data_IF_461421650208
#
_entry.id   IF_461421650208
#
_cell.length_a   1.000
_cell.length_b   1.000
_cell.length_c   1.000
_cell.angle_alpha   90.00
_cell.angle_beta   90.00
_cell.angle_gamma   90.00
#
_symmetry.space_group_name_H-M   'P 1'
#
loop_
_entity.id
_entity.type
_entity.pdbx_description
1 polymer ?
#
# COMPACT_ATOMS: atom_id res chain seq x y z
N UNK A 1 8.38 10.89 37.31
CA UNK A 1 7.95 10.17 36.08
C UNK A 1 6.78 9.23 36.75
N UNK A 2 5.70 9.59 36.58
CA UNK A 2 4.76 8.92 37.25
C UNK A 2 4.86 7.26 36.35
N UNK A 3 4.86 6.12 36.63
CA UNK A 3 4.97 5.13 35.33
C UNK A 3 3.37 4.80 35.24
N UNK A 4 3.10 5.44 33.95
CA UNK A 4 1.67 5.34 33.15
C UNK A 4 1.46 3.73 33.19
N UNK A 5 0.71 3.32 34.41
CA UNK A 5 0.20 1.96 34.09
C UNK A 5 -0.76 1.56 32.60
N UNK A 6 0.07 1.21 32.19
CA UNK A 6 -0.95 0.40 30.53
C UNK A 6 -2.22 -0.20 30.74
N UNK A 7 -3.34 0.08 30.42
CA UNK A 7 -4.47 -0.60 30.69
C UNK A 7 -5.28 -1.18 29.63
N UNK A 8 -5.48 -2.57 29.38
CA UNK A 8 -6.07 -3.36 28.48
C UNK A 8 -6.79 -2.12 27.80
N UNK A 9 -7.74 -1.78 27.97
CA UNK A 9 -8.95 -1.29 27.53
C UNK A 9 -8.37 0.09 26.49
N UNK A 10 -7.17 0.81 27.05
CA UNK A 10 -6.30 1.80 26.55
C UNK A 10 -5.91 1.47 24.98
N UNK A 11 -5.34 -0.04 25.37
CA UNK A 11 -4.76 -1.12 23.95
C UNK A 11 -5.89 -1.45 23.00
N UNK A 12 -6.90 -1.56 23.31
CA UNK A 12 -7.95 -1.93 22.81
C UNK A 12 -8.85 -0.91 21.57
N UNK A 13 -8.78 0.35 22.54
CA UNK A 13 -9.15 1.72 22.08
C UNK A 13 -8.64 1.88 20.85
N UNK A 14 -7.16 2.30 21.34
CA UNK A 14 -6.51 2.77 20.10
C UNK A 14 -6.48 1.52 18.88
N UNK A 15 -6.48 0.43 19.24
CA UNK A 15 -6.39 -0.49 17.72
C UNK A 15 -8.13 0.04 17.34
N UNK A 16 -8.78 -0.44 17.75
CA UNK A 16 -10.66 0.24 17.32
C UNK A 16 -10.01 1.38 16.66
N UNK A 17 -9.77 2.26 17.30
CA UNK A 17 -9.80 3.99 16.52
C UNK A 17 -8.80 3.81 15.14
N UNK A 18 -7.69 2.99 15.10
CA UNK A 18 -7.01 3.22 13.93
C UNK A 18 -7.50 2.63 12.49
N UNK A 19 -8.61 1.26 12.97
CA UNK A 19 -9.24 0.28 12.57
C UNK A 19 -10.43 0.93 12.16
N UNK A 20 -11.14 1.82 12.66
CA UNK A 20 -12.31 2.56 12.43
C UNK A 20 -12.24 3.89 11.44
N UNK A 21 -11.07 4.22 12.02
CA UNK A 21 -10.52 5.18 11.00
C UNK A 21 -10.04 5.54 9.64
N UNK A 22 -9.45 4.02 9.16
CA UNK A 22 -8.97 3.65 8.22
C UNK A 22 -9.88 2.88 7.35
N UNK A 23 -10.89 2.57 8.02
CA UNK A 23 -12.07 1.70 7.25
C UNK A 23 -13.28 2.90 6.72
N UNK A 24 -13.21 4.20 7.35
CA UNK A 24 -14.46 5.14 7.05
C UNK A 24 -13.41 5.87 5.92
N UNK A 25 -12.30 5.76 5.98
CA UNK A 25 -11.35 6.28 4.69
C UNK A 25 -11.32 5.67 3.25
N UNK A 26 -11.68 4.13 3.86
CA UNK A 26 -11.05 3.58 2.66
C UNK A 26 -9.62 3.29 2.42
N UNK A 27 -9.18 3.80 2.98
CA UNK A 27 -7.37 3.57 3.21
C UNK A 27 -6.87 2.33 3.18
N UNK A 28 -8.03 1.10 3.64
CA UNK A 28 -7.25 -0.15 3.78
C UNK A 28 -8.01 -1.10 2.04
N UNK A 29 -8.32 -0.06 1.04
CA UNK A 29 -8.58 -0.68 0.04
C UNK A 29 -7.16 -1.59 -0.94
N UNK A 30 -6.11 -1.36 -0.56
CA UNK A 30 -5.14 -2.59 -0.44
C UNK A 30 -5.37 -4.13 0.04
N UNK A 31 -6.34 -4.40 1.00
CA UNK A 31 -6.63 -5.31 1.00
C UNK A 31 -7.73 -6.00 -0.23
N UNK A 32 -8.05 -5.30 -0.55
CA UNK A 32 -8.88 -5.98 -2.02
C UNK A 32 -8.53 -6.58 -2.96
N UNK A 33 -7.03 -6.25 -3.16
CA UNK A 33 -5.94 -6.89 -3.54
C UNK A 33 -5.65 -8.03 -3.23
N UNK A 34 -5.50 -8.35 -2.47
CA UNK A 34 -5.16 -9.56 -1.33
C UNK A 34 -6.18 -10.80 -1.71
N UNK A 35 -7.82 -10.20 -1.35
CA UNK A 35 -8.99 -10.87 -1.35
C UNK A 35 -9.47 -11.34 -2.83
N UNK A 36 -9.04 -10.20 -3.63
CA UNK A 36 -9.35 -10.20 -5.08
C UNK A 36 -8.45 -11.31 -6.05
N UNK A 37 -7.19 -11.24 -5.19
CA UNK A 37 -6.02 -12.26 -5.99
C UNK A 37 -6.57 -13.95 -5.29
N UNK A 38 -6.94 -14.27 -4.14
CA UNK A 38 -7.35 -15.51 -3.48
C UNK A 38 -8.33 -15.64 -4.03
N UNK A 39 -9.37 -14.99 -3.62
CA UNK A 39 -10.45 -15.04 -5.19
C UNK A 39 -10.23 -15.80 -6.50
N UNK A 40 -9.49 -14.98 -7.41
CA UNK A 40 -8.78 -15.07 -8.86
C UNK A 40 -8.00 -16.52 -8.83
N UNK A 41 -7.39 -16.85 -7.95
CA UNK A 41 -7.22 -18.21 -7.46
C UNK A 41 -7.70 -19.43 -7.29
N UNK A 42 -8.98 -19.48 -6.87
CA UNK A 42 -10.05 -19.88 -6.57
C UNK A 42 -9.56 -20.87 -4.86
N UNK A 43 -8.52 -20.50 -4.14
CA UNK A 43 -8.28 -20.51 -3.32
C UNK A 43 -9.41 -21.21 -2.13
N UNK A 44 -9.75 -22.37 -1.45
CA UNK A 44 -10.67 -22.91 0.00
C UNK A 44 -11.12 -21.57 -0.04
N UNK A 45 -12.17 -21.40 0.57
CA UNK A 45 -13.16 -20.18 1.35
C UNK A 45 -12.43 -20.08 2.78
N UNK A 46 -12.06 -21.26 3.23
CA UNK A 46 -11.41 -21.26 4.76
C UNK A 46 -9.77 -20.41 4.62
N UNK A 47 -9.10 -20.78 3.32
CA UNK A 47 -7.86 -20.46 3.29
C UNK A 47 -8.09 -19.00 2.81
N UNK A 48 -9.16 -18.19 2.05
CA UNK A 48 -9.55 -16.94 2.06
C UNK A 48 -9.73 -15.90 2.75
N UNK A 49 -10.41 -16.54 4.01
CA UNK A 49 -10.82 -15.74 5.64
C UNK A 49 -9.52 -15.92 6.42
N UNK A 50 -9.03 -17.01 6.34
CA UNK A 50 -7.41 -16.81 7.20
C UNK A 50 -6.69 -15.19 6.85
N UNK A 51 -6.47 -15.98 5.24
CA UNK A 51 -5.95 -14.47 4.54
C UNK A 51 -5.98 -13.55 5.04
N UNK A 52 -7.92 -12.85 4.44
CA UNK A 52 -7.94 -11.67 5.27
C UNK A 52 -8.21 -10.95 6.32
N UNK A 53 -8.16 -12.27 7.11
CA UNK A 53 -8.03 -11.45 9.02
C UNK A 53 -6.81 -11.30 9.28
N UNK A 54 -5.69 -12.15 8.30
CA UNK A 54 -4.24 -11.50 8.19
C UNK A 54 -4.37 -10.09 7.85
N UNK A 55 -4.34 -9.78 6.51
CA UNK A 55 -4.76 -8.73 5.63
C UNK A 55 -4.99 -7.67 6.49
N UNK A 56 -6.12 -7.48 7.01
CA UNK A 56 -7.04 -6.99 8.25
C UNK A 56 -5.95 -6.28 9.09
N UNK A 57 -5.23 -7.35 10.59
CA UNK A 57 -4.19 -7.55 11.14
C UNK A 57 -2.88 -6.76 10.44
N UNK A 58 -2.13 -7.44 9.41
CA UNK A 58 -0.92 -6.24 9.12
C UNK A 58 -0.89 -5.29 8.59
N UNK A 59 -2.42 -4.77 7.79
CA UNK A 59 -2.61 -3.49 7.54
C UNK A 59 -2.79 -2.53 8.84
N UNK A 60 -3.42 -3.22 10.51
CA UNK A 60 -3.89 -2.78 11.15
C UNK A 60 -1.92 -2.57 12.32
N UNK A 61 -1.31 -3.10 11.78
CA UNK A 61 0.27 -2.75 12.40
C UNK A 61 0.65 -1.90 11.38
N UNK A 62 0.61 -1.72 10.66
CA UNK A 62 1.27 -0.68 9.64
C UNK A 62 0.93 0.39 9.59
N UNK A 63 -0.43 0.78 9.66
CA UNK A 63 -1.27 2.25 10.10
C UNK A 63 -1.30 2.55 11.34
N UNK A 64 -1.01 1.43 12.55
CA UNK A 64 -0.76 1.98 13.91
C UNK A 64 0.67 2.57 14.12
N UNK A 65 1.80 1.86 13.17
CA UNK A 65 3.12 1.94 13.42
C UNK A 65 3.13 3.47 12.27
N UNK A 66 2.65 3.67 11.54
CA UNK A 66 2.60 4.67 10.82
C UNK A 66 2.15 6.23 11.73
N UNK A 67 1.17 5.94 12.06
CA UNK A 67 0.43 6.96 13.04
C UNK A 67 1.17 7.24 14.41
N UNK A 68 2.11 6.33 15.24
CA UNK A 68 2.71 6.41 16.25
C UNK A 68 4.50 7.03 16.00
N UNK A 69 4.97 6.91 14.57
CA UNK A 69 6.16 7.53 14.21
C UNK A 69 6.10 8.60 13.79
N UNK A 70 4.74 8.89 13.21
CA UNK A 70 4.33 10.16 12.35
C UNK A 70 4.12 11.16 13.74
N UNK A 71 3.72 10.67 14.90
CA UNK A 71 3.27 11.24 15.78
C UNK A 71 3.23 12.87 16.15
N UNK A 72 4.33 12.88 15.84
CA UNK A 72 5.23 14.71 16.36
C UNK A 72 4.43 15.35 15.33
N UNK A 73 5.27 14.99 13.90
CA UNK A 73 4.65 15.89 12.65
C UNK A 73 2.82 15.97 12.22
N UNK A 74 2.28 15.01 12.78
CA UNK A 74 0.72 15.06 12.62
C UNK A 74 0.04 16.14 13.90
N UNK A 75 0.95 15.95 15.16
CA UNK A 75 0.16 17.37 15.80
C UNK A 75 0.37 18.63 15.70
N UNK A 76 1.74 18.64 14.78
CA UNK A 76 2.01 20.13 14.43
C UNK A 76 1.47 20.62 12.85
N UNK A 77 0.77 19.31 12.40
CA UNK A 77 0.17 19.35 10.71
C UNK A 77 -1.51 20.08 10.89
N UNK A 78 -1.95 21.16 10.23
CA UNK A 78 -3.65 21.62 9.98
C UNK A 78 -4.14 20.49 9.88
N UNK A 79 -5.61 20.25 10.77
CA UNK A 79 -6.45 19.11 10.35
C UNK A 79 -6.00 17.87 10.58
N UNK A 80 -5.08 17.31 11.02
CA UNK A 80 -4.39 16.19 11.97
C UNK A 80 -4.25 15.78 12.91
N UNK A 81 -4.26 17.30 14.18
CA UNK A 81 -4.64 16.77 15.20
C UNK A 81 -6.37 16.41 15.65
N UNK A 82 -6.45 15.89 15.46
CA UNK A 82 -7.94 14.90 16.11
C UNK A 82 -7.46 14.11 17.40
N UNK A 83 -8.24 13.42 17.38
CA UNK A 83 -8.89 12.95 18.68
C UNK A 83 -8.18 11.56 18.90
N UNK A 84 -7.88 11.16 18.00
CA UNK A 84 -7.27 9.72 17.61
C UNK A 84 -5.68 10.07 17.86
N UNK A 85 -5.13 10.98 16.97
CA UNK A 85 -3.39 11.44 17.55
C UNK A 85 -3.40 11.66 18.60
N UNK A 86 -4.34 12.87 19.16
CA UNK A 86 -4.12 13.04 20.60
C UNK A 86 -4.64 12.09 21.90
N UNK A 87 -5.45 11.31 21.20
CA UNK A 87 -5.24 9.79 22.17
C UNK A 87 -3.94 8.86 22.36
N UNK A 88 -3.57 9.09 21.26
CA UNK A 88 -1.91 8.29 21.15
C UNK A 88 -0.92 8.86 21.58
N UNK A 89 -0.66 10.07 21.32
CA UNK A 89 0.02 11.09 22.30
C UNK A 89 -0.31 10.76 24.32
N UNK A 90 -1.32 10.91 24.61
CA UNK A 90 -1.34 10.72 25.60
C UNK A 90 -1.28 9.36 26.15
N UNK A 91 -1.48 8.04 25.41
CA UNK A 91 -1.42 7.17 25.62
C UNK A 91 0.08 6.35 24.86
N UNK A 92 1.05 6.42 24.84
CA UNK A 92 2.05 6.26 23.64
C UNK A 92 2.52 4.58 24.05
N UNK A 93 2.66 4.34 25.60
CA UNK A 93 3.04 2.80 25.80
C UNK A 93 1.75 1.95 25.07
N UNK A 94 0.40 2.55 25.60
CA UNK A 94 -0.76 1.37 25.18
C UNK A 94 -0.51 1.43 23.59
N UNK A 95 -0.26 2.16 22.83
CA UNK A 95 0.25 2.31 21.51
C UNK A 95 1.23 1.61 21.11
N UNK A 96 2.35 1.66 21.91
CA UNK A 96 3.43 0.84 21.84
C UNK A 96 3.28 -0.94 22.08
N UNK A 97 2.29 -0.94 23.17
CA UNK A 97 2.12 -2.30 23.74
C UNK A 97 0.74 -3.05 22.59
N UNK A 98 0.33 -2.12 21.97
CA UNK A 98 -0.52 -2.80 20.61
C UNK A 98 0.32 -2.98 19.84
N UNK A 99 1.09 -2.69 19.04
CA UNK A 99 1.77 -2.69 18.08
C UNK A 99 2.78 -4.10 18.47
N UNK A 100 3.05 -3.92 18.96
CA UNK A 100 4.01 -5.96 19.81
C UNK A 100 2.88 -6.52 20.36
N UNK A 101 1.95 -6.41 20.50
CA UNK A 101 0.72 -7.28 20.93
C UNK A 101 -0.29 -7.84 19.25
N UNK A 102 0.21 -6.90 18.34
CA UNK A 102 -0.33 -7.40 16.36
C UNK A 102 0.74 -8.00 16.02
N UNK A 103 2.02 -7.74 16.39
CA UNK A 103 3.17 -8.14 16.03
C UNK A 103 3.79 -9.82 16.45
N UNK A 104 3.10 -9.94 17.42
CA UNK A 104 3.04 -11.52 18.07
C UNK A 104 1.79 -12.12 17.73
N UNK A 105 0.77 -11.99 17.63
CA UNK A 105 -0.74 -12.17 16.78
C UNK A 105 -0.30 -12.45 15.64
N UNK A 106 0.16 -11.90 14.52
CA UNK A 106 0.40 -12.04 13.28
C UNK A 106 1.61 -13.30 13.27
N UNK A 107 2.61 -12.97 14.07
CA UNK A 107 3.99 -13.92 13.97
C UNK A 107 3.59 -15.41 14.08
N UNK A 108 2.58 -15.60 15.60
CA UNK A 108 2.62 -17.01 16.00
C UNK A 108 1.07 -17.26 15.32
N UNK A 109 0.18 -16.32 14.92
CA UNK A 109 -1.04 -16.79 14.14
C UNK A 109 -0.37 -17.93 12.34
N UNK A 110 0.18 -16.59 12.17
CA UNK A 110 0.98 -17.70 10.84
C UNK A 110 1.43 -18.51 11.13
N UNK A 111 2.33 -18.37 11.94
CA UNK A 111 3.53 -20.38 12.08
C UNK A 111 2.81 -21.03 12.35
N UNK A 112 1.47 -20.82 12.93
CA UNK A 112 1.06 -21.96 13.36
C UNK A 112 -0.34 -22.82 12.58
N UNK A 113 -1.09 -21.19 11.90
CA UNK A 113 -2.15 -21.78 10.86
C UNK A 113 -1.71 -21.68 9.53
N UNK A 114 -1.13 -20.69 9.02
CA UNK A 114 -0.49 -20.69 7.64
C UNK A 114 0.99 -20.03 7.66
N UNK A 115 1.87 -20.75 7.37
CA UNK A 115 3.61 -20.19 7.52
C UNK A 115 3.80 -19.36 6.53
N UNK A 116 3.30 -19.55 5.13
CA UNK A 116 3.93 -18.88 3.88
C UNK A 116 3.20 -17.01 4.02
N UNK A 117 2.20 -16.89 5.25
CA UNK A 117 1.92 -15.40 5.75
C UNK A 117 3.17 -15.01 6.41
N UNK A 118 4.24 -15.73 6.61
CA UNK A 118 5.31 -14.94 7.25
C UNK A 118 6.08 -13.79 6.65
N UNK A 119 6.24 -14.65 4.81
CA UNK A 119 6.79 -14.08 4.51
C UNK A 119 6.07 -12.43 3.54
N UNK A 120 4.72 -12.23 3.78
CA UNK A 120 4.22 -10.70 3.46
C UNK A 120 4.73 -10.19 4.96
N UNK A 121 4.54 -10.71 5.87
CA UNK A 121 4.57 -10.19 6.84
C UNK A 121 5.88 -9.41 7.40
N UNK A 122 7.34 -10.51 7.00
CA UNK A 122 8.14 -9.91 7.28
C UNK A 122 8.63 -8.44 6.26
N UNK A 123 7.68 -9.09 4.66
CA UNK A 123 8.56 -7.88 3.68
C UNK A 123 7.49 -6.70 3.87
N UNK A 124 6.10 -6.50 4.40
CA UNK A 124 5.40 -5.43 4.10
C UNK A 124 5.67 -4.96 5.65
N UNK A 125 5.46 -5.49 6.61
CA UNK A 125 5.88 -5.21 8.02
C UNK A 125 7.33 -4.50 8.32
N UNK A 126 8.02 -4.97 7.36
CA UNK A 126 9.64 -4.78 7.62
C UNK A 126 9.49 -3.56 6.61
N UNK A 127 9.35 -3.58 5.71
CA UNK A 127 9.32 -2.09 4.83
C UNK A 127 8.60 -1.49 5.16
N UNK A 128 7.16 -1.13 5.55
CA UNK A 128 6.42 -0.11 6.15
C UNK A 128 7.00 0.74 7.32
N UNK A 129 7.50 -0.23 8.62
CA UNK A 129 8.50 0.40 9.44
C UNK A 129 9.67 1.02 9.08
N UNK A 130 10.26 0.44 7.93
CA UNK A 130 11.78 0.76 7.82
C UNK A 130 11.26 2.58 6.84
N UNK A 131 10.19 2.33 6.15
CA UNK A 131 9.29 4.03 5.46
C UNK A 131 9.11 4.91 6.54
N UNK A 132 8.62 4.30 7.65
CA UNK A 132 7.85 5.50 8.36
C UNK A 132 8.84 6.19 9.26
N UNK A 133 10.03 5.13 9.89
CA UNK A 133 11.32 5.63 10.58
C UNK A 133 12.46 6.15 9.65
N UNK A 134 12.42 6.06 8.38
CA UNK A 134 13.86 6.41 7.70
C UNK A 134 13.38 6.63 6.14
N UNK A 135 12.38 5.64 5.12
CA UNK A 135 13.09 5.43 3.77
C UNK A 135 12.07 6.61 3.18
N UNK A 136 11.24 7.01 4.07
CA UNK A 136 10.38 8.28 3.48
C UNK A 136 10.51 9.46 2.99
N UNK A 137 11.81 9.90 4.22
CA UNK A 137 12.88 10.76 3.92
C UNK A 137 14.25 10.90 3.02
N UNK A 138 13.98 9.35 2.02
CA UNK A 138 15.53 9.14 1.68
C UNK A 138 14.67 9.32 -0.25
N UNK A 139 15.55 10.40 -1.15
CA UNK A 139 14.50 10.43 -2.04
C UNK A 139 14.98 8.93 -3.18
N UNK A 140 14.18 8.76 -3.73
CA UNK A 140 13.54 7.34 -4.27
C UNK A 140 13.40 6.03 -3.89
N UNK A 141 14.20 5.90 -2.08
CA UNK A 141 13.62 4.80 -1.44
C UNK A 141 11.78 4.98 -0.95
N UNK A 142 11.48 6.30 -0.67
CA UNK A 142 10.46 6.40 -0.36
C UNK A 142 9.03 5.54 -1.20
N UNK A 143 9.34 5.75 -2.91
CA UNK A 143 8.87 5.04 -3.97
C UNK A 143 9.13 3.62 -3.73
N UNK A 144 10.44 3.13 -3.45
CA UNK A 144 10.86 1.84 -3.91
C UNK A 144 10.49 1.00 -2.79
N UNK A 145 9.77 1.48 -1.49
CA UNK A 145 9.26 1.35 -0.53
C UNK A 145 7.91 1.12 -0.43
N UNK A 146 7.35 2.00 -1.44
CA UNK A 146 6.09 1.76 -1.60
C UNK A 146 5.59 0.88 -2.73
N UNK A 147 6.36 0.12 -3.95
CA UNK A 147 6.72 -0.63 -5.04
C UNK A 147 6.43 -2.12 -3.84
N UNK A 148 7.41 -1.93 -2.62
CA UNK A 148 7.97 -3.65 -1.76
C UNK A 148 6.69 -3.50 -1.05
N UNK A 149 6.21 -2.62 -0.33
CA UNK A 149 4.48 -2.69 0.37
C UNK A 149 3.28 -2.92 -0.60
N UNK A 150 3.66 -2.69 -2.18
CA UNK A 150 2.02 -2.43 -3.30
C UNK A 150 2.31 -3.99 -3.66
N UNK A 151 3.53 -4.78 -3.80
CA UNK A 151 3.72 -6.29 -3.72
C UNK A 151 3.41 -6.63 -2.43
N UNK A 152 3.65 -6.87 -1.68
CA UNK A 152 3.78 -7.87 -0.19
C UNK A 152 2.21 -7.51 0.54
N UNK A 153 1.46 -6.41 0.58
CA UNK A 153 -0.11 -6.58 0.92
C UNK A 153 -0.97 -7.35 0.11
N UNK A 154 -0.27 -7.69 -1.09
CA UNK A 154 -1.47 -8.60 -2.17
C UNK A 154 -1.01 -10.07 -2.28
N UNK A 155 0.66 -10.06 -1.91
CA UNK A 155 0.95 -11.28 -1.76
C UNK A 155 0.38 -11.78 -0.27
N UNK A 156 -0.27 -11.71 0.20
CA UNK A 156 -1.06 -12.09 1.62
C UNK A 156 -2.25 -13.02 0.97
N UNK A 157 -2.29 -12.49 -0.14
CA UNK A 157 -4.12 -13.33 -1.16
C UNK A 157 -3.35 -14.40 -1.72
N UNK A 158 -1.97 -14.90 -2.01
CA UNK A 158 -1.55 -15.60 -2.85
C UNK A 158 -0.73 -16.76 -2.11
N UNK A 159 -0.64 -18.01 -2.50
CA UNK A 159 0.46 -19.33 -2.03
C UNK A 159 1.59 -18.58 -2.47
N UNK A 160 2.99 -18.22 -1.78
CA UNK A 160 4.35 -18.43 -2.13
C UNK A 160 4.20 -19.13 -3.92
N UNK A 161 3.89 -20.21 -3.60
CA UNK A 161 4.73 -21.58 -4.68
C UNK A 161 3.59 -20.97 -5.79
N UNK A 162 2.63 -20.59 -6.28
CA UNK A 162 1.90 -20.26 -7.09
C UNK A 162 2.63 -18.90 -7.83
N UNK A 163 3.28 -19.13 -9.33
CA UNK A 163 3.50 -18.60 -9.92
C UNK A 163 2.71 -17.33 -10.56
N UNK A 164 1.49 -18.26 -10.59
CA UNK A 164 0.28 -16.94 -11.42
C UNK A 164 0.12 -15.60 -9.85
N UNK A 165 0.38 -15.95 -8.87
CA UNK A 165 -0.08 -15.73 -7.63
C UNK A 165 0.96 -14.17 -7.86
N UNK A 166 2.53 -14.42 -8.06
CA UNK A 166 3.22 -13.56 -8.18
C UNK A 166 3.20 -12.71 -9.49
N UNK A 167 2.72 -13.10 -10.75
CA UNK A 167 2.43 -12.21 -11.82
C UNK A 167 1.44 -11.36 -11.62
N UNK A 168 0.21 -11.01 -10.54
CA UNK A 168 -0.74 -10.52 -10.56
C UNK A 168 -0.10 -9.53 -9.16
N UNK A 169 0.82 -10.03 -8.47
CA UNK A 169 1.43 -9.22 -7.33
C UNK A 169 2.50 -8.34 -7.65
N UNK A 170 3.59 -8.58 -8.64
CA UNK A 170 4.10 -8.18 -9.25
C UNK A 170 3.36 -6.33 -10.21
N UNK A 171 2.62 -7.36 -10.63
CA UNK A 171 1.90 -5.91 -11.36
C UNK A 171 1.28 -4.71 -10.59
N UNK A 172 0.90 -5.17 -9.36
CA UNK A 172 0.52 -4.42 -7.89
C UNK A 172 1.28 -3.30 -7.67
N UNK A 173 2.38 -4.22 -7.24
CA UNK A 173 3.96 -3.41 -6.90
C UNK A 173 4.24 -2.49 -7.93
N UNK A 174 4.20 -2.25 -9.27
CA UNK A 174 4.45 -1.56 -9.88
C UNK A 174 3.29 -0.30 -10.00
N UNK A 175 1.91 -0.58 -9.69
CA UNK A 175 0.85 0.45 -9.53
C UNK A 175 1.39 1.19 -8.37
N UNK A 176 1.48 0.18 -7.25
CA UNK A 176 1.44 0.97 -5.99
C UNK A 176 2.73 2.18 -6.08
N UNK A 177 3.93 1.76 -6.53
CA UNK A 177 4.79 3.15 -6.83
C UNK A 177 4.20 3.95 -7.69
N UNK A 178 3.80 3.98 -9.28
CA UNK A 178 3.00 4.96 -9.46
C UNK A 178 2.21 6.05 -8.89
N UNK A 179 1.18 5.32 -7.42
CA UNK A 179 0.75 6.02 -6.72
C UNK A 179 1.58 6.84 -5.83
N UNK A 180 2.29 5.90 -5.29
CA UNK A 180 3.26 6.79 -4.39
C UNK A 180 4.08 7.94 -5.15
N UNK A 181 4.17 8.25 -6.50
CA UNK A 181 4.84 9.35 -6.95
C UNK A 181 4.02 10.15 -7.19
N UNK A 182 2.91 10.05 -7.26
CA UNK A 182 1.50 11.03 -7.34
C UNK A 182 1.62 11.47 -6.23
N UNK A 183 1.68 10.52 -5.06
CA UNK A 183 1.48 11.16 -3.58
C UNK A 183 2.57 12.53 -3.29
N UNK A 184 3.96 12.05 -3.33
CA UNK A 184 4.97 13.08 -2.57
C UNK A 184 4.53 14.19 -3.83
N UNK A 185 4.49 13.92 -4.96
CA UNK A 185 3.88 15.31 -6.08
C UNK A 185 2.76 16.04 -5.07
N UNK A 186 1.43 15.61 -4.77
CA UNK A 186 0.39 16.31 -4.14
C UNK A 186 1.26 16.91 -2.69
N UNK A 187 1.71 15.81 -1.77
CA UNK A 187 2.84 16.54 -0.76
C UNK A 187 3.49 17.45 -1.06
N UNK A 188 4.23 17.72 -1.89
CA UNK A 188 5.58 18.68 -2.21
C UNK A 188 5.75 19.40 -1.36
N UNK A 189 4.65 20.46 -1.52
CA UNK A 189 4.94 21.45 -0.77
C UNK A 189 4.76 21.27 0.90
N UNK A 190 4.24 20.77 1.96
CA UNK A 190 3.99 20.17 2.93
C UNK A 190 5.11 19.73 3.26
N UNK A 191 5.46 18.59 2.55
CA UNK A 191 6.97 18.50 2.78
C UNK A 191 8.13 19.12 2.79
N UNK A 192 8.23 19.51 1.75
CA UNK A 192 9.23 20.97 1.33
C UNK A 192 9.10 22.01 2.73
N UNK A 193 7.90 22.51 3.61
CA UNK A 193 7.92 23.44 4.52
C UNK A 193 8.29 22.46 5.74
N UNK A 194 7.99 21.22 5.69
CA UNK A 194 8.26 20.20 7.16
C UNK A 194 10.10 19.80 6.71
N UNK A 195 10.13 20.38 6.22
CA UNK A 195 11.99 19.57 5.90
C UNK A 195 12.01 18.51 5.68
N UNK A 196 10.99 17.49 5.28
CA UNK A 196 11.20 16.13 4.39
C UNK A 196 11.31 15.61 3.03
N UNK A 197 12.30 15.45 2.81
CA UNK A 197 13.40 15.27 1.83
C UNK A 197 12.77 14.23 0.54
N UNK A 198 11.65 14.53 0.53
CA UNK A 198 10.64 13.11 -0.29
C UNK A 198 11.30 12.81 -1.81
N UNK A 199 11.46 12.00 -2.72
CA UNK A 199 11.54 12.08 -4.05
C UNK A 199 11.42 13.59 -4.70
N UNK A 200 10.03 13.79 -4.85
CA UNK A 200 9.45 14.98 -5.50
C UNK A 200 10.08 16.45 -4.93
N UNK A 201 10.24 16.81 -3.56
CA UNK A 201 11.13 17.63 -2.68
C UNK A 201 12.44 17.76 -3.01
N UNK A 202 13.23 16.67 -3.08
CA UNK A 202 14.43 16.41 -3.79
C UNK A 202 14.64 16.66 -5.07
N UNK A 203 13.82 16.32 -5.95
CA UNK A 203 13.87 16.03 -7.60
C UNK A 203 13.09 17.34 -8.25
N UNK A 204 12.34 17.66 -7.76
CA UNK A 204 11.53 18.47 -8.25
C UNK A 204 10.03 17.53 -9.02
N UNK A 205 8.62 18.72 -8.79
CA UNK A 205 7.63 17.57 -9.12
C UNK A 205 7.59 17.46 -10.41
N UNK A 206 8.60 17.94 -11.94
CA UNK A 206 8.52 17.83 -13.39
C UNK A 206 9.14 16.45 -12.96
N UNK A 207 10.29 16.03 -12.77
CA UNK A 207 11.10 14.85 -12.78
C UNK A 207 10.23 13.31 -12.28
N UNK A 208 9.80 14.03 -10.98
CA UNK A 208 8.90 13.11 -10.07
C UNK A 208 7.70 12.65 -11.47
N UNK A 209 7.17 13.43 -11.73
CA UNK A 209 5.77 13.26 -12.82
C UNK A 209 6.42 12.57 -13.80
N UNK A 210 7.90 12.74 -14.81
CA UNK A 210 8.57 11.86 -15.54
C UNK A 210 9.01 10.45 -15.07
N UNK A 211 9.12 10.26 -13.13
CA UNK A 211 9.65 9.20 -12.90
C UNK A 211 7.74 8.11 -12.86
N UNK A 212 6.65 8.92 -12.12
CA UNK A 212 5.56 8.34 -12.72
C UNK A 212 5.20 7.81 -14.02
N UNK A 213 5.49 8.59 -14.61
CA UNK A 213 5.22 7.76 -16.40
C UNK A 213 5.67 6.98 -16.99
N UNK A 214 7.19 6.85 -16.08
CA UNK A 214 8.24 5.89 -16.67
C UNK A 214 7.40 4.40 -15.97
N UNK A 215 7.04 4.83 -14.66
CA UNK A 215 6.48 3.39 -14.10
C UNK A 215 4.98 3.01 -14.24
N UNK A 216 4.34 3.95 -14.91
CA UNK A 216 2.87 3.41 -16.00
C UNK A 216 3.61 2.72 -17.03
N UNK A 217 4.57 3.13 -17.76
CA UNK A 217 4.95 2.42 -18.81
C UNK A 217 5.66 1.21 -18.48
N UNK A 218 6.01 1.11 -17.37
CA UNK A 218 6.58 -0.41 -16.93
C UNK A 218 5.54 -0.88 -16.71
N UNK A 219 4.60 -0.34 -16.13
CA UNK A 219 2.66 -1.08 -15.44
C UNK A 219 2.66 -1.96 -16.85
N UNK A 220 2.32 -0.79 -17.98
CA UNK A 220 1.24 -1.40 -19.37
C UNK A 220 2.12 -2.40 -19.85
N UNK A 221 4.19 -1.97 -19.93
CA UNK A 221 4.93 -3.22 -20.43
C UNK A 221 5.09 -4.68 -19.90
N UNK A 222 4.93 -4.80 -17.87
CA UNK A 222 4.72 -5.86 -17.33
C UNK A 222 3.53 -6.17 -18.37
N UNK A 223 2.37 -5.54 -18.36
CA UNK A 223 1.04 -6.15 -18.22
C UNK A 223 1.05 -7.09 -19.74
N UNK A 224 1.59 -5.96 -20.46
CA UNK A 224 1.44 -6.84 -22.15
C UNK A 224 2.10 -8.00 -22.03
N UNK A 225 3.56 -8.33 -21.17
CA UNK A 225 4.23 -9.40 -21.33
C UNK A 225 3.72 -10.55 -20.70
N UNK A 226 3.09 -9.95 -19.37
CA UNK A 226 2.73 -11.16 -18.17
C UNK A 226 1.82 -10.91 -18.45
N UNK A 227 0.62 -10.16 -18.11
CA UNK A 227 -0.80 -10.36 -17.37
C UNK A 227 -1.82 -10.42 -19.14
N UNK A 228 -1.80 -9.58 -19.41
CA UNK A 228 -2.52 -10.09 -20.86
C UNK A 228 -2.37 -8.63 -21.77
N UNK A 229 -2.10 -8.25 -22.97
CA UNK A 229 -2.04 -6.59 -23.92
C UNK A 229 -3.10 -5.91 -23.57
N UNK A 230 -4.17 -6.41 -23.58
CA UNK A 230 -5.53 -6.00 -23.66
C UNK A 230 -5.93 -4.97 -22.48
N UNK A 231 -5.04 -5.22 -21.52
CA UNK A 231 -5.14 -4.52 -19.78
C UNK A 231 -4.52 -3.96 -19.96
N UNK A 232 -3.03 -4.01 -20.36
CA UNK A 232 -1.77 -3.39 -20.38
C UNK A 232 -2.05 -1.69 -21.13
N UNK A 233 -3.57 -1.70 -22.44
CA UNK A 233 -3.82 -0.31 -22.84
C UNK A 233 -4.41 0.67 -21.22
N UNK A 234 -5.01 0.28 -20.26
CA UNK A 234 -5.19 0.90 -19.34
C UNK A 234 -4.37 1.74 -18.65
N UNK A 235 -2.90 1.04 -18.26
CA UNK A 235 -1.80 2.03 -17.77
C UNK A 235 -1.09 2.56 -18.60
N UNK A 236 -1.14 2.12 -19.83
CA UNK A 236 -0.62 3.04 -21.13
C UNK A 236 -1.42 4.47 -21.02
N UNK A 237 -2.96 3.85 -20.98
CA UNK A 237 -3.33 5.41 -20.95
C UNK A 237 -3.54 6.31 -19.99
N UNK A 238 -3.02 5.58 -18.68
CA UNK A 238 -3.05 6.51 -17.21
C UNK A 238 -1.58 7.42 -17.48
N UNK A 239 -0.78 6.86 -18.89
CA UNK A 239 0.62 8.00 -18.79
C UNK A 239 0.20 9.06 -19.60
N UNK A 240 -0.82 9.51 -20.28
CA UNK A 240 -1.50 10.49 -20.56
C UNK A 240 -2.32 11.65 -19.40
N UNK A 241 -2.51 10.62 -19.10
CA UNK A 241 -3.43 12.08 -17.45
C UNK A 241 -2.36 13.07 -17.16
N UNK A 242 -3.30 14.21 -17.70
CA UNK A 242 -2.51 15.51 -16.99
C UNK A 242 -2.77 15.48 -15.84
N UNK A 243 -0.90 16.32 -15.55
CA UNK A 243 -1.14 16.81 -14.04
C UNK A 243 -1.83 18.39 -13.86
N UNK A 244 -2.43 18.95 -13.28
CA UNK A 244 -3.32 19.75 -12.97
C UNK A 244 -2.29 20.97 -12.14
N UNK A 245 -1.66 22.01 -13.12
CA UNK A 245 -0.96 22.78 -12.54
C UNK A 245 -1.88 24.12 -12.35
N UNK A 246 -2.75 24.12 -12.43
CA UNK A 246 -3.75 25.57 -12.59
C UNK A 246 -4.49 25.69 -11.71
N UNK A 247 -4.35 25.29 -10.49
CA UNK A 247 -5.66 24.93 -9.46
C UNK A 247 -4.52 25.95 -8.51
N UNK A 248 -5.69 27.32 -8.25
CA UNK A 248 -4.88 28.46 -6.92
C UNK A 248 -5.45 27.69 -5.53
N UNK A 249 -4.00 27.43 -4.97
CA UNK A 249 -4.45 27.04 -3.35
C UNK A 249 -4.69 28.37 -2.49
N UNK A 250 -4.92 28.07 -1.29
CA UNK A 250 -5.04 28.80 -0.50
C UNK A 250 -3.63 29.87 0.07
N UNK A 251 -2.67 28.60 -0.26
CA UNK A 251 -1.34 29.16 -0.02
C UNK A 251 -0.45 29.81 -1.32
N UNK A 252 -0.91 29.93 -2.69
CA UNK A 252 -0.75 30.68 -3.73
C UNK A 252 -0.63 28.98 -5.01
N UNK A 253 0.37 29.36 -5.61
CA UNK A 253 0.18 28.49 -6.71
C UNK A 253 1.30 27.28 -6.40
N UNK A 254 0.19 26.15 -6.08
CA UNK A 254 0.44 24.90 -6.03
C UNK A 254 -0.41 23.70 -7.35
N UNK A 255 0.51 22.77 -7.28
CA UNK A 255 0.29 21.62 -7.87
C UNK A 255 -1.13 20.93 -7.49
N UNK A 256 -2.04 20.58 -7.78
CA UNK A 256 -3.19 19.58 -7.32
C UNK A 256 -2.75 18.54 -8.49
N UNK A 257 -2.83 17.53 -7.66
CA UNK A 257 -2.48 16.00 -8.13
C UNK A 257 -3.54 14.87 -7.84
N UNK A 258 -4.93 15.44 -7.10
CA UNK A 258 -5.87 14.57 -6.86
C UNK A 258 -7.14 14.92 -8.38
N UNK A 259 -6.53 14.86 -9.02
CA UNK A 259 -7.59 14.68 -10.08
C UNK A 259 -6.44 13.58 -10.90
N UNK A 260 -5.12 14.05 -11.03
CA UNK A 260 -4.45 12.91 -11.73
C UNK A 260 -4.88 11.61 -10.83
N UNK A 261 -4.33 11.72 -9.37
CA UNK A 261 -4.81 10.78 -8.59
C UNK A 261 -5.90 9.40 -8.85
N UNK A 262 -7.28 10.44 -9.04
CA UNK A 262 -8.50 9.80 -9.04
C UNK A 262 -8.26 9.16 -10.37
N UNK A 263 -8.16 9.78 -11.35
CA UNK A 263 -8.34 9.21 -13.36
C UNK A 263 -7.43 7.84 -13.09
N UNK A 264 -6.01 7.79 -12.69
CA UNK A 264 -4.82 7.10 -12.42
C UNK A 264 -5.35 6.06 -11.90
N UNK A 265 -6.00 6.15 -10.68
CA UNK A 265 -6.69 5.22 -9.67
C UNK A 265 -7.83 4.25 -10.32
N UNK A 266 -8.54 4.91 -11.06
CA UNK A 266 -10.09 4.17 -12.06
C UNK A 266 -9.26 3.61 -13.66
N UNK A 267 -8.10 3.69 -13.93
CA UNK A 267 -7.60 3.16 -14.82
C UNK A 267 -6.83 1.95 -14.27
N UNK A 268 -6.13 1.72 -13.76
CA UNK A 268 -5.40 0.98 -13.06
C UNK A 268 -6.41 -0.32 -12.13
N UNK A 269 -7.02 0.37 -11.54
CA UNK A 269 -7.99 -0.65 -10.60
C UNK A 269 -9.06 -1.07 -11.45
N UNK A 270 -9.60 -0.63 -12.98
CA UNK A 270 -9.91 -1.59 -13.57
C UNK A 270 -9.08 -2.57 -14.48
N UNK A 271 -7.78 -2.16 -15.18
CA UNK A 271 -6.92 -3.10 -15.23
C UNK A 271 -6.65 -4.17 -14.35
N UNK A 272 -6.73 -4.18 -13.09
CA UNK A 272 -6.37 -5.23 -12.39
C UNK A 272 -7.63 -5.83 -11.65
N UNK A 273 -8.88 -5.34 -11.28
CA UNK A 273 -10.32 -5.95 -11.54
C UNK A 273 -10.61 -6.86 -13.51
N UNK A 274 -10.04 -6.23 -14.26
CA UNK A 274 -10.01 -7.00 -15.41
C UNK A 274 -8.75 -8.68 -15.31
N UNK A 275 -8.31 -7.99 -14.70
CA UNK A 275 -7.14 -9.35 -14.89
C UNK A 275 -7.54 -10.38 -13.60
N UNK A 276 -8.13 -9.81 -12.84
CA UNK A 276 -8.68 -11.37 -11.57
C UNK A 276 -10.21 -11.50 -12.30
N UNK A 277 -10.79 -10.84 -13.16
CA UNK A 277 -11.82 -11.59 -13.66
C UNK A 277 -11.53 -12.50 -15.08
N UNK A 278 -10.73 -12.35 -15.66
CA UNK A 278 -9.70 -12.81 -16.59
C UNK A 278 -9.08 -13.94 -15.91
N UNK A 279 -8.29 -14.10 -15.03
CA UNK A 279 -7.42 -15.20 -14.23
C UNK A 279 -8.93 -16.24 -13.34
N UNK A 280 -9.98 -15.47 -13.12
CA UNK A 280 -11.29 -16.16 -12.16
C UNK A 280 -11.36 -17.16 -13.51
N UNK A 281 -11.73 -16.39 -14.94
CA UNK A 281 -12.50 -17.32 -15.66
C UNK A 281 -11.33 -18.34 -16.31
N UNK A 282 -10.38 -18.16 -16.57
CA UNK A 282 -9.50 -18.88 -17.44
C UNK A 282 -8.87 -19.81 -16.56
N UNK A 283 -8.16 -19.58 -15.68
CA UNK A 283 -7.13 -20.06 -14.49
C UNK A 283 -5.65 -19.66 -15.08
N UNK A 284 -5.65 -18.90 -15.66
CA UNK A 284 -3.56 -18.28 -16.62
C UNK A 284 -3.90 -16.95 -16.87
N UNK A 285 -2.79 -16.66 -17.08
CA UNK A 285 -2.55 -15.15 -17.42
C UNK A 285 -2.36 -15.23 -18.89
N UNK A 286 -2.64 -14.24 -19.69
CA UNK A 286 -2.42 -14.37 -21.20
C UNK A 286 -1.38 -13.27 -21.82
N UNK A 287 -0.55 -13.11 -20.84
CA UNK A 287 0.98 -12.54 -21.57
C UNK A 287 1.67 -12.75 -22.72
N UNK A 288 2.65 -11.89 -23.78
CA UNK A 288 3.00 -12.12 -25.25
C UNK A 288 4.29 -13.01 -24.71
N UNK A 289 4.74 -12.93 -23.57
CA UNK A 289 6.15 -13.47 -23.59
C UNK A 289 5.93 -14.60 -22.13
N UNK A 290 4.77 -14.34 -21.50
CA UNK A 290 4.62 -15.25 -20.24
C UNK A 290 3.72 -15.68 -20.34
N UNK A 291 3.59 -17.23 -20.20
CA UNK A 291 2.19 -17.77 -20.10
C UNK A 291 1.73 -18.13 -18.54
N UNK A 292 1.29 -17.95 -17.69
CA UNK A 292 1.39 -18.17 -15.87
C UNK A 292 0.31 -19.02 -15.79
N UNK A 293 -0.14 -20.32 -15.58
CA UNK A 293 -1.88 -21.04 -15.06
C UNK A 293 -1.39 -21.14 -13.52
N UNK A 294 -2.61 -21.85 -12.92
CA UNK A 294 -2.93 -22.12 -11.18
C UNK A 294 -2.11 -23.39 -11.37
N UNK A 295 -1.88 -24.57 -12.04
CA UNK A 295 -1.13 -25.07 -12.33
C UNK A 295 0.41 -24.89 -12.34
N UNK A 296 0.89 -23.83 -12.76
CA UNK A 296 2.46 -23.39 -12.50
C UNK A 296 3.43 -22.75 -11.32
N UNK A 297 3.86 -24.11 -10.77
CA UNK A 297 4.22 -24.26 -9.58
C UNK A 297 5.75 -23.52 -9.28
N UNK A 298 6.08 -22.22 -8.46
CA UNK A 298 7.84 -22.13 -8.32
C UNK A 298 8.33 -23.54 -8.18
N UNK A 299 9.27 -24.02 -8.41
CA UNK A 299 10.57 -24.83 -8.23
C UNK A 299 11.50 -24.42 -7.00
#
# INVERSE_FOLDING_TARGET
MATESVRVRDVLRIVGEVAAYRLRRLEMANMAGAAGIAVALHLPPADCAVRLCFAFGLNLLVYLNNDYLDLADDLLAPGRDDAKTRFLRDHRRAGLVAQLGLVVVLVVGAALVMPSLLLPLALGGGVCWAYSARLKAMPGADIAAMIAWGAAMPLVGSPPELALGWALVGWLGLFSGAFEGIQVIRDHDADAAAGVRTTAVALGVGRTLLLVRVMLAASAVYGALVVSPWLAALPAAAMLVPLDRSAPRPSGPGVDATRMWNRVRLLLGLAFLGALAWVWWTGSTHGVLVQVSRATVLG
#
